data_IF_208294976089
#
_entry.id   IF_208294976089
#
_cell.length_a   1.000
_cell.length_b   1.000
_cell.length_c   1.000
_cell.angle_alpha   90.00
_cell.angle_beta   90.00
_cell.angle_gamma   90.00
#
_symmetry.space_group_name_H-M   'P 1'
#
loop_
_entity.id
_entity.type
_entity.pdbx_description
1 polymer ?
#
# COMPACT_ATOMS: atom_id res chain seq x y z
N UNK A 1 9.59 -34.18 -18.04
CA UNK A 1 8.39 -33.93 -17.68
C UNK A 1 8.14 -33.16 -16.78
N UNK A 2 8.51 -32.39 -15.86
CA UNK A 2 8.73 -31.86 -14.22
C UNK A 2 7.60 -30.58 -14.41
N UNK A 3 6.51 -30.93 -13.85
CA UNK A 3 5.27 -30.32 -13.15
C UNK A 3 5.67 -29.91 -12.29
N UNK A 4 5.91 -28.22 -12.58
CA UNK A 4 6.05 -27.15 -10.96
C UNK A 4 4.67 -27.01 -10.32
N UNK A 5 4.07 -27.43 -9.68
CA UNK A 5 2.91 -27.21 -9.19
C UNK A 5 2.89 -26.02 -8.12
N UNK A 6 2.61 -24.94 -8.86
CA UNK A 6 2.35 -23.99 -8.31
C UNK A 6 1.04 -23.89 -6.94
N UNK A 7 1.81 -23.54 -6.26
CA UNK A 7 1.04 -23.83 -4.91
C UNK A 7 -0.08 -21.86 -4.71
N UNK A 8 -0.73 -21.66 -5.71
CA UNK A 8 -1.65 -20.53 -5.73
C UNK A 8 -2.58 -20.55 -4.78
N UNK A 9 -1.67 -19.32 -3.33
CA UNK A 9 -2.18 -19.33 -2.49
C UNK A 9 -4.05 -18.80 -2.47
N UNK A 10 -5.15 -19.52 -1.82
CA UNK A 10 -6.32 -19.09 -2.35
C UNK A 10 -6.56 -17.75 -1.58
N UNK A 11 -7.81 -16.98 -1.97
CA UNK A 11 -7.99 -15.84 -1.55
C UNK A 11 -8.38 -16.19 0.09
N UNK A 12 -8.74 -17.07 0.30
CA UNK A 12 -8.94 -17.58 2.10
C UNK A 12 -7.47 -17.49 3.09
N UNK A 13 -6.75 -17.56 2.17
CA UNK A 13 -5.51 -17.63 2.89
C UNK A 13 -4.53 -16.49 2.99
N UNK A 14 -5.39 -15.54 2.25
CA UNK A 14 -5.00 -14.04 2.52
C UNK A 14 -5.67 -13.50 3.32
N UNK A 15 -6.80 -14.09 3.90
CA UNK A 15 -7.67 -13.22 5.05
C UNK A 15 -7.66 -14.24 6.25
N UNK A 16 -6.89 -15.11 6.31
CA UNK A 16 -6.39 -15.93 7.94
C UNK A 16 -6.65 -14.73 9.12
N UNK A 17 -7.71 -14.60 9.84
CA UNK A 17 -7.62 -14.55 11.07
C UNK A 17 -6.44 -14.22 11.85
N UNK A 18 -5.98 -13.03 12.28
CA UNK A 18 -4.24 -13.05 13.08
C UNK A 18 -4.59 -13.92 14.06
N UNK A 19 -3.44 -14.45 14.17
CA UNK A 19 -3.18 -15.61 14.93
C UNK A 19 -3.12 -14.83 16.53
N UNK A 20 -3.45 -15.51 17.94
CA UNK A 20 -3.03 -15.26 19.08
C UNK A 20 -1.92 -14.33 19.29
N UNK A 21 -0.84 -15.17 18.95
CA UNK A 21 -0.05 -14.34 19.25
C UNK A 21 0.45 -12.41 18.41
N UNK A 22 -0.21 -12.58 17.12
CA UNK A 22 -0.15 -11.47 16.29
C UNK A 22 -1.05 -10.26 16.91
N UNK A 23 -1.91 -10.52 17.93
CA UNK A 23 -2.97 -10.26 18.31
C UNK A 23 -2.70 -9.78 20.05
N UNK A 24 -2.16 -10.09 20.66
CA UNK A 24 -1.15 -10.26 21.78
C UNK A 24 -0.19 -9.54 21.67
N UNK A 25 0.54 -9.06 20.31
CA UNK A 25 1.81 -8.58 20.08
C UNK A 25 1.28 -6.80 19.96
N UNK A 26 -0.24 -7.11 18.92
CA UNK A 26 -0.57 -5.49 18.30
C UNK A 26 -1.12 -4.99 19.96
N UNK A 27 -2.05 -5.92 20.62
CA UNK A 27 -2.72 -5.07 21.72
C UNK A 27 -1.01 -4.91 22.47
N UNK A 28 0.07 -4.81 22.91
CA UNK A 28 1.42 -4.90 23.74
C UNK A 28 1.90 -3.58 22.89
N UNK A 29 1.80 -3.52 21.76
CA UNK A 29 2.31 -2.31 21.13
C UNK A 29 1.46 -0.91 20.89
N UNK A 30 0.11 -1.61 20.87
CA UNK A 30 -0.80 -0.31 21.17
C UNK A 30 -0.39 0.34 22.73
N UNK A 31 -0.44 -0.49 23.47
CA UNK A 31 -0.44 0.09 24.97
C UNK A 31 0.91 0.82 25.30
N UNK A 32 1.61 0.55 24.71
CA UNK A 32 2.88 1.07 24.38
C UNK A 32 3.19 2.55 23.75
N UNK A 33 2.22 2.47 22.59
CA UNK A 33 1.95 3.71 21.83
C UNK A 33 1.06 4.78 22.26
N UNK A 34 0.44 4.23 23.53
CA UNK A 34 -0.84 5.05 23.97
C UNK A 34 -0.25 5.62 25.68
N UNK A 35 1.16 5.15 25.40
CA UNK A 35 2.02 5.42 26.99
C UNK A 35 2.75 6.82 26.27
N UNK A 36 2.72 7.95 27.43
CA UNK A 36 3.51 9.23 26.98
C UNK A 36 5.24 8.69 27.51
N UNK A 37 6.02 7.41 27.47
CA UNK A 37 7.15 7.18 27.58
C UNK A 37 7.69 6.90 26.70
N UNK A 38 7.19 7.05 25.20
CA UNK A 38 7.23 6.98 24.01
C UNK A 38 8.00 8.22 23.48
N UNK A 39 8.01 9.33 23.92
CA UNK A 39 8.81 11.03 23.75
C UNK A 39 10.03 10.86 23.94
N UNK A 40 10.09 9.89 24.81
CA UNK A 40 12.07 10.17 25.62
C UNK A 40 13.06 8.86 24.97
N UNK A 41 13.64 9.26 24.15
CA UNK A 41 14.60 9.01 23.70
C UNK A 41 15.30 7.94 25.05
N UNK A 42 15.98 6.67 24.78
CA UNK A 42 16.76 6.72 26.29
C UNK A 42 17.95 7.54 26.57
N UNK A 43 18.82 7.47 27.86
CA UNK A 43 19.65 8.53 28.10
C UNK A 43 20.84 7.98 27.57
N UNK A 44 21.05 7.15 26.62
CA UNK A 44 22.40 6.64 26.02
C UNK A 44 21.94 6.44 24.37
N UNK A 45 20.89 6.74 24.01
CA UNK A 45 20.63 7.59 22.54
C UNK A 45 21.93 8.16 21.35
N UNK A 46 21.95 7.51 20.91
CA UNK A 46 23.08 7.57 19.77
C UNK A 46 22.17 8.35 18.76
N UNK A 47 22.38 9.65 18.61
CA UNK A 47 21.40 10.43 17.40
C UNK A 47 22.59 10.59 16.75
N UNK A 48 22.47 10.66 15.42
CA UNK A 48 23.20 11.05 14.43
C UNK A 48 22.60 11.40 13.42
N UNK A 49 23.06 12.88 12.63
CA UNK A 49 21.96 13.23 12.01
C UNK A 49 22.44 13.06 10.70
N UNK A 50 21.38 12.73 10.01
CA UNK A 50 21.19 12.54 8.32
C UNK A 50 22.16 13.57 7.32
N UNK A 51 22.98 13.17 6.67
CA UNK A 51 23.83 13.90 5.61
C UNK A 51 23.10 14.13 4.10
N UNK A 52 22.01 12.60 4.14
CA UNK A 52 21.67 12.49 2.59
C UNK A 52 20.28 11.55 3.45
N UNK A 53 19.29 11.69 1.85
CA UNK A 53 18.01 11.21 2.12
C UNK A 53 18.04 9.47 2.24
N UNK A 54 18.70 8.89 2.18
CA UNK A 54 19.30 7.25 2.21
C UNK A 54 19.82 6.90 3.34
N UNK A 55 20.60 7.84 4.21
CA UNK A 55 21.45 7.66 5.45
C UNK A 55 20.27 6.96 6.19
N UNK A 56 19.07 7.24 6.11
CA UNK A 56 18.14 6.41 7.38
C UNK A 56 18.11 5.16 6.93
N UNK A 57 17.64 4.90 5.73
CA UNK A 57 17.45 3.26 4.95
C UNK A 57 18.41 2.61 5.15
N UNK A 58 19.65 3.05 5.23
CA UNK A 58 21.20 2.62 5.26
C UNK A 58 21.51 1.92 7.06
N UNK A 59 20.78 2.64 7.77
CA UNK A 59 20.93 2.54 9.30
C UNK A 59 19.74 1.57 9.20
N UNK A 60 18.81 1.48 9.00
CA UNK A 60 17.78 0.70 9.26
C UNK A 60 18.11 -1.14 8.17
N UNK A 61 19.17 -0.48 7.71
CA UNK A 61 19.24 -2.07 6.71
C UNK A 61 20.14 -2.62 7.37
N UNK A 62 21.25 -1.45 7.86
CA UNK A 62 21.92 -2.76 9.22
C UNK A 62 21.39 -3.01 10.55
N UNK A 63 20.45 -2.36 10.93
CA UNK A 63 19.34 -2.63 12.12
C UNK A 63 18.66 -3.73 11.53
N UNK A 64 18.65 -4.38 10.76
CA UNK A 64 17.29 -5.10 10.45
C UNK A 64 17.88 -6.44 9.54
N UNK A 65 19.41 -5.85 8.87
CA UNK A 65 19.96 -7.07 8.36
C UNK A 65 19.89 -7.02 6.81
N UNK A 66 18.18 -6.56 6.02
CA UNK A 66 18.62 -6.76 5.10
C UNK A 66 17.42 -5.44 4.67
N UNK A 67 17.58 -5.05 2.89
CA UNK A 67 16.64 -3.89 2.55
C UNK A 67 15.44 -4.76 2.10
N UNK A 68 14.90 -5.77 2.02
CA UNK A 68 13.56 -6.62 1.93
C UNK A 68 12.61 -6.00 3.55
N UNK A 69 13.83 -6.41 4.44
CA UNK A 69 13.21 -6.49 6.13
C UNK A 69 12.98 -4.89 5.84
N UNK A 70 13.63 -4.01 5.67
CA UNK A 70 13.44 -2.70 5.61
C UNK A 70 12.13 -2.43 5.18
N UNK A 71 12.09 -2.43 3.81
CA UNK A 71 10.82 -2.43 2.85
C UNK A 71 9.62 -2.52 3.87
N UNK A 72 10.04 -4.10 4.28
CA UNK A 72 9.02 -4.50 5.58
C UNK A 72 8.05 -3.69 6.46
N UNK A 73 9.22 -3.43 7.23
CA UNK A 73 8.93 -2.27 8.15
C UNK A 73 8.97 -1.04 7.81
N UNK A 74 9.25 -0.37 6.88
CA UNK A 74 8.53 0.95 6.69
C UNK A 74 7.90 1.22 5.53
N UNK A 75 7.43 -0.11 4.64
CA UNK A 75 6.47 -0.40 3.64
C UNK A 75 4.68 0.54 4.05
N UNK A 76 4.57 0.74 4.98
CA UNK A 76 3.21 0.93 5.42
C UNK A 76 2.20 -0.34 5.31
N UNK A 77 0.96 -0.20 5.07
CA UNK A 77 -0.14 -1.05 4.86
C UNK A 77 -0.23 -1.77 4.01
N UNK A 78 0.19 -3.14 4.21
CA UNK A 78 0.17 -3.70 2.41
C UNK A 78 -0.63 -3.40 1.30
N UNK A 79 -0.67 -3.19 0.52
CA UNK A 79 -1.19 -2.99 -0.61
C UNK A 79 -2.54 -4.02 -0.82
N UNK A 80 -3.41 -3.93 -1.41
CA UNK A 80 -4.80 -4.86 -1.52
C UNK A 80 -4.52 -6.09 -2.84
N UNK A 81 -3.80 -5.34 -3.55
CA UNK A 81 -3.10 -6.03 -4.72
C UNK A 81 -1.63 -6.89 -4.27
N UNK A 82 -0.96 -6.50 -3.42
CA UNK A 82 0.07 -6.92 -3.60
C UNK A 82 1.58 -6.36 -4.27
N UNK A 83 1.40 -5.20 -5.40
CA UNK A 83 2.25 -4.43 -5.73
C UNK A 83 1.68 -3.01 -5.33
N UNK A 84 2.62 -2.92 -5.05
CA UNK A 84 2.99 -1.11 -4.72
C UNK A 84 3.66 -0.48 -6.47
N UNK A 85 2.09 -1.34 -6.88
CA UNK A 85 2.52 -0.83 -8.60
C UNK A 85 1.70 0.90 -8.38
N UNK A 86 2.39 1.49 -8.84
CA UNK A 86 1.62 2.76 -9.35
C UNK A 86 0.74 2.52 -10.62
N UNK A 87 -0.68 2.90 -10.13
CA UNK A 87 -1.67 2.62 -11.30
C UNK A 87 -1.37 2.93 -12.82
N UNK A 88 -1.44 2.30 -13.58
CA UNK A 88 -0.89 2.51 -14.88
C UNK A 88 -1.32 3.81 -15.06
N UNK A 89 -0.99 4.91 -15.16
CA UNK A 89 -1.69 6.24 -15.97
C UNK A 89 -1.80 6.05 -17.90
N UNK A 90 -3.14 5.94 -17.82
CA UNK A 90 -3.27 6.13 -19.36
C UNK A 90 -3.44 7.57 -19.73
N UNK A 91 -3.55 8.06 -20.67
CA UNK A 91 -4.01 9.33 -21.16
C UNK A 91 -4.85 9.03 -22.46
N UNK A 92 -5.93 9.63 -22.57
CA UNK A 92 -7.02 9.30 -23.62
C UNK A 92 -7.73 10.99 -23.97
N UNK A 93 -7.42 10.68 -25.29
CA UNK A 93 -8.04 12.00 -26.23
C UNK A 93 -9.31 11.63 -26.32
N UNK A 94 -10.17 13.14 -25.78
CA UNK A 94 -11.32 12.93 -26.15
C UNK A 94 -12.07 13.61 -26.57
N UNK A 95 -12.77 13.72 -27.81
CA UNK A 95 -13.80 15.50 -28.25
C UNK A 95 -13.99 15.79 -27.52
N UNK A 96 -13.97 17.38 -27.49
CA UNK A 96 -14.44 18.55 -26.80
C UNK A 96 -16.23 17.99 -26.24
N UNK A 97 -16.97 17.49 -27.12
CA UNK A 97 -18.15 17.20 -26.80
C UNK A 97 -18.86 16.05 -25.18
N UNK A 98 -17.31 15.12 -26.17
CA UNK A 98 -17.50 13.92 -24.77
C UNK A 98 -16.76 14.25 -23.18
N UNK A 99 -15.40 14.94 -23.26
CA UNK A 99 -14.96 15.77 -22.33
C UNK A 99 -16.16 16.59 -21.86
N UNK A 100 -16.68 17.72 -21.86
CA UNK A 100 -17.78 18.26 -21.87
C UNK A 100 -19.18 17.41 -21.17
N UNK A 101 -19.32 16.41 -21.77
CA UNK A 101 -20.33 15.07 -21.55
C UNK A 101 -20.38 14.50 -20.07
N UNK A 102 -18.92 13.90 -19.95
CA UNK A 102 -18.20 13.19 -19.15
C UNK A 102 -18.20 14.33 -17.97
N UNK A 103 -17.70 15.39 -17.74
CA UNK A 103 -17.88 16.30 -16.52
C UNK A 103 -19.00 16.73 -16.27
N UNK A 104 -20.14 16.62 -17.04
CA UNK A 104 -21.43 17.25 -16.70
C UNK A 104 -21.71 16.27 -15.43
N UNK A 105 -21.02 15.32 -16.43
CA UNK A 105 -22.05 13.34 -15.77
C UNK A 105 -21.55 13.83 -14.53
N UNK A 106 -19.91 13.43 -14.10
CA UNK A 106 -19.31 13.25 -13.19
C UNK A 106 -19.88 14.48 -11.77
N UNK A 107 -20.17 15.92 -12.27
CA UNK A 107 -20.47 16.75 -11.70
C UNK A 107 -21.97 16.17 -10.54
N UNK A 108 -22.82 15.61 -11.83
CA UNK A 108 -23.97 15.15 -11.52
C UNK A 108 -24.17 14.00 -10.43
N UNK A 109 -23.29 13.17 -10.55
CA UNK A 109 -23.26 11.88 -9.93
C UNK A 109 -22.12 12.20 -8.56
N UNK A 110 -21.56 13.66 -8.40
CA UNK A 110 -20.84 13.84 -7.24
C UNK A 110 -19.49 12.81 -7.12
N UNK A 111 -18.93 12.07 -8.34
CA UNK A 111 -17.84 11.31 -9.28
C UNK A 111 -16.97 11.76 -9.83
N UNK A 112 -15.79 11.69 -9.54
CA UNK A 112 -14.36 11.74 -10.38
C UNK A 112 -14.76 11.03 -11.68
N UNK A 113 -14.22 12.05 -12.88
CA UNK A 113 -14.34 11.31 -14.03
C UNK A 113 -13.46 10.34 -14.35
N UNK A 114 -12.41 9.85 -13.74
CA UNK A 114 -11.71 8.83 -13.67
C UNK A 114 -12.16 7.38 -13.10
N UNK A 115 -13.24 7.83 -12.30
CA UNK A 115 -13.92 6.30 -12.37
C UNK A 115 -15.13 6.01 -12.57
N UNK A 116 -15.52 7.23 -13.02
CA UNK A 116 -16.92 7.04 -14.39
C UNK A 116 -16.26 6.24 -15.74
N UNK A 117 -14.92 6.56 -15.99
CA UNK A 117 -14.56 6.05 -16.69
C UNK A 117 -14.02 5.00 -17.02
N UNK A 118 -13.42 4.69 -15.70
CA UNK A 118 -12.99 3.19 -15.26
C UNK A 118 -14.11 2.11 -15.16
N UNK A 119 -15.20 2.99 -14.66
CA UNK A 119 -17.07 1.73 -14.91
C UNK A 119 -17.47 1.48 -16.15
N UNK A 120 -17.03 2.75 -17.09
CA UNK A 120 -17.63 2.90 -18.85
C UNK A 120 -17.05 1.58 -18.98
N UNK A 121 -15.52 1.58 -19.20
CA UNK A 121 -14.59 0.74 -20.08
C UNK A 121 -15.12 -1.02 -19.49
N UNK A 122 -15.09 -0.98 -17.88
CA UNK A 122 -14.67 -2.27 -17.21
C UNK A 122 -16.22 -3.08 -17.70
N UNK A 123 -17.84 -2.20 -18.19
CA UNK A 123 -19.02 -2.80 -18.59
C UNK A 123 -18.93 -2.87 -20.04
N UNK A 124 -18.35 -2.04 -20.94
CA UNK A 124 -17.77 -1.98 -22.12
C UNK A 124 -17.09 -3.39 -22.44
N UNK A 125 -16.01 -3.78 -21.82
CA UNK A 125 -15.24 -5.37 -21.88
C UNK A 125 -16.19 -6.51 -21.53
N UNK A 126 -16.87 -6.21 -20.28
CA UNK A 126 -18.02 -7.37 -19.90
C UNK A 126 -19.33 -7.68 -20.60
N UNK A 127 -19.09 -6.81 -21.54
CA UNK A 127 -21.07 -7.01 -22.46
C UNK A 127 -19.92 -7.51 -24.17
N UNK A 128 -18.89 -7.44 -23.86
CA UNK A 128 -17.79 -7.88 -25.04
C UNK A 128 -17.65 -9.15 -25.28
#
# INVERSE_FOLDING_TARGET
>A
MTGKDEHIKTIDDLFAAATPEQEALGERLAARAESDDDAALPADAVVEWATGPEDGFELLEQALGSSEAVERATGGRPSLTGARGKSPMMSLRLTPDLDAALRARAAREHRKPSALMRDALARYLDAS
#
